data_IF_735635490669
#
_entry.id   IF_735635490669
#
_cell.length_a   1.000
_cell.length_b   1.000
_cell.length_c   1.000
_cell.angle_alpha   90.00
_cell.angle_beta   90.00
_cell.angle_gamma   90.00
#
_symmetry.space_group_name_H-M   'P 1'
#
loop_
_entity.id
_entity.type
_entity.pdbx_description
1 polymer ?
#
# COMPACT_ATOMS: atom_id res chain seq x y z
N UNK A 1 21.04 -25.60 8.34
CA UNK A 1 20.89 -25.06 8.19
C UNK A 1 20.27 -23.95 8.48
N UNK A 2 20.27 -24.29 7.84
CA UNK A 2 20.40 -23.31 7.73
C UNK A 2 19.70 -23.16 8.34
N UNK A 3 19.95 -22.94 9.33
CA UNK A 3 18.92 -22.61 10.15
C UNK A 3 17.95 -22.45 10.05
N UNK A 4 16.39 -23.42 10.10
CA UNK A 4 15.60 -23.21 10.08
C UNK A 4 15.26 -21.91 10.54
N UNK A 5 14.94 -20.78 9.85
CA UNK A 5 13.98 -19.99 10.04
C UNK A 5 12.72 -19.90 10.33
N UNK A 6 12.15 -19.55 11.20
CA UNK A 6 10.36 -19.59 11.52
C UNK A 6 10.20 -19.28 9.99
N UNK A 7 8.50 -19.53 9.44
CA UNK A 7 7.91 -19.08 8.27
C UNK A 7 7.46 -17.85 9.25
N UNK A 8 7.03 -16.86 8.34
CA UNK A 8 6.46 -15.47 8.73
C UNK A 8 5.88 -15.70 7.68
N UNK A 9 4.17 -16.14 8.16
CA UNK A 9 3.34 -16.30 7.56
C UNK A 9 1.97 -15.63 8.29
N UNK A 10 1.09 -14.56 7.11
CA UNK A 10 0.34 -13.98 7.89
C UNK A 10 -1.07 -14.20 7.17
N UNK A 11 -2.20 -13.75 8.25
CA UNK A 11 -3.67 -13.89 7.55
C UNK A 11 -4.29 -12.69 7.48
N UNK A 12 -4.47 -12.51 6.53
CA UNK A 12 -5.25 -10.89 6.26
C UNK A 12 -6.81 -10.51 7.14
N UNK A 13 -7.17 -11.67 7.65
CA UNK A 13 -8.18 -11.50 8.59
C UNK A 13 -7.55 -10.79 9.81
N UNK A 14 -6.24 -11.43 9.96
CA UNK A 14 -5.68 -11.07 11.87
C UNK A 14 -5.02 -9.79 11.07
N UNK A 15 -4.45 -9.21 9.93
CA UNK A 15 -4.39 -7.67 9.56
C UNK A 15 -5.15 -6.82 9.69
N UNK A 16 -6.33 -7.07 8.93
CA UNK A 16 -7.58 -6.43 9.14
C UNK A 16 -7.54 -5.69 10.65
N UNK A 17 -7.97 -6.76 11.24
CA UNK A 17 -8.19 -6.04 12.52
C UNK A 17 -7.11 -5.45 13.27
N UNK A 18 -5.57 -5.54 13.07
CA UNK A 18 -4.64 -4.66 13.37
C UNK A 18 -5.01 -3.26 13.06
N UNK A 19 -5.40 -3.69 11.61
CA UNK A 19 -5.41 -2.45 11.00
C UNK A 19 -6.45 -1.70 12.02
N UNK A 20 -7.95 -1.96 11.84
CA UNK A 20 -8.74 -1.43 12.12
C UNK A 20 -8.94 -0.76 13.76
N UNK A 21 -7.72 -1.71 14.72
CA UNK A 21 -7.60 -1.22 15.93
C UNK A 21 -6.47 0.09 15.74
N UNK A 22 -5.79 0.03 15.21
CA UNK A 22 -4.96 1.14 15.01
C UNK A 22 -5.65 1.99 14.14
N UNK A 23 -6.66 2.53 13.70
CA UNK A 23 -7.60 3.80 13.38
C UNK A 23 -7.01 3.91 11.98
N UNK A 24 -5.84 2.96 11.88
CA UNK A 24 -5.26 3.49 10.47
C UNK A 24 -5.63 3.25 8.51
N UNK A 25 -5.61 3.72 7.84
CA UNK A 25 -6.48 3.30 6.43
C UNK A 25 -4.99 2.06 6.02
N UNK A 26 -3.84 2.59 6.81
CA UNK A 26 -2.70 1.71 5.49
C UNK A 26 -2.21 0.93 7.25
N UNK A 27 -2.01 -0.36 7.14
CA UNK A 27 -1.30 -1.21 7.87
C UNK A 27 0.28 -1.81 7.39
N UNK A 28 1.38 -0.99 7.41
CA UNK A 28 2.66 -2.26 7.14
C UNK A 28 2.69 -3.15 7.77
N UNK A 29 3.02 -4.38 7.33
CA UNK A 29 3.15 -5.40 8.33
C UNK A 29 4.37 -6.37 7.90
N UNK A 30 5.21 -5.84 7.06
CA UNK A 30 6.26 -6.39 6.12
C UNK A 30 7.37 -5.06 6.23
N UNK A 31 8.82 -5.67 6.68
CA UNK A 31 9.58 -4.77 6.22
C UNK A 31 10.98 -5.11 6.23
N UNK A 32 11.61 -5.54 5.52
CA UNK A 32 13.21 -5.27 4.71
C UNK A 32 14.12 -4.01 4.56
N UNK A 33 14.86 -4.00 4.18
CA UNK A 33 15.96 -3.08 3.27
C UNK A 33 15.34 -3.38 1.95
N UNK A 34 15.18 -4.18 1.62
CA UNK A 34 14.60 -4.52 0.12
C UNK A 34 13.03 -4.20 -0.39
N UNK A 35 12.29 -4.56 0.65
CA UNK A 35 10.48 -4.68 0.55
C UNK A 35 9.67 -4.14 1.44
N UNK A 36 8.28 -3.28 1.15
CA UNK A 36 7.96 -3.66 2.65
C UNK A 36 6.24 -3.53 1.72
N UNK A 37 5.48 -4.43 2.65
CA UNK A 37 4.30 -4.31 2.01
C UNK A 37 3.66 -3.97 3.28
N UNK A 38 2.06 -3.86 2.86
CA UNK A 38 1.27 -3.22 3.87
C UNK A 38 -0.65 -3.62 3.47
N UNK A 39 -1.57 -3.48 4.04
CA UNK A 39 -2.68 -3.57 3.86
C UNK A 39 -2.94 -2.14 3.58
N UNK A 40 -3.92 -1.92 2.77
CA UNK A 40 -4.57 -0.34 2.70
C UNK A 40 -5.51 -0.82 2.12
N UNK A 41 -6.97 0.06 2.91
CA UNK A 41 -7.94 -0.10 2.87
C UNK A 41 -8.76 1.22 2.97
N UNK A 42 -9.66 1.19 1.60
CA UNK A 42 -10.64 3.01 1.49
C UNK A 42 -11.95 2.38 1.47
N UNK A 43 -12.74 3.19 2.00
CA UNK A 43 -14.13 3.31 1.98
C UNK A 43 -14.88 3.11 0.95
N UNK A 44 -16.23 2.52 0.71
CA UNK A 44 -16.43 3.17 -0.42
C UNK A 44 -17.47 4.70 -0.02
N UNK A 45 -16.83 5.80 -1.55
CA UNK A 45 -17.40 7.20 -1.52
C UNK A 45 -15.97 7.60 -0.82
N UNK A 46 -15.24 7.13 -0.50
CA UNK A 46 -13.88 7.75 0.69
C UNK A 46 -13.19 8.56 -0.90
N UNK A 47 -12.02 8.61 -0.26
CA UNK A 47 -10.66 9.59 -0.71
C UNK A 47 -9.68 9.14 -0.52
N UNK A 48 -8.46 8.96 -1.71
CA UNK A 48 -7.60 8.21 -1.55
C UNK A 48 -6.48 9.60 -0.98
N UNK A 49 -5.71 9.62 0.17
CA UNK A 49 -4.90 10.61 0.86
C UNK A 49 -3.42 10.77 -0.06
N UNK A 50 -3.15 9.61 -0.50
CA UNK A 50 -1.86 9.30 -0.67
C UNK A 50 -0.84 10.17 -1.32
N UNK A 51 0.44 10.68 -1.69
CA UNK A 51 1.11 11.16 -2.44
C UNK A 51 2.01 10.60 -3.37
N UNK A 52 2.58 10.94 -4.57
CA UNK A 52 3.75 9.95 -5.27
C UNK A 52 4.88 9.45 -4.18
N UNK A 53 5.30 7.93 -4.20
CA UNK A 53 6.50 7.56 -3.50
C UNK A 53 7.56 7.60 -4.49
N UNK A 54 8.86 7.93 -3.52
CA UNK A 54 9.96 7.58 -4.07
C UNK A 54 10.20 5.95 -4.53
N UNK A 55 9.77 4.91 -4.30
CA UNK A 55 9.41 3.79 -4.41
C UNK A 55 8.93 2.90 -5.58
N UNK A 56 9.23 1.88 -6.06
CA UNK A 56 8.66 1.17 -7.15
C UNK A 56 7.38 0.55 -6.44
N UNK A 57 5.79 1.09 -6.81
CA UNK A 57 4.83 -0.12 -6.52
C UNK A 57 4.12 -0.57 -6.56
N UNK A 58 3.66 -1.72 -5.99
CA UNK A 58 2.63 -2.72 -7.01
C UNK A 58 1.55 -2.99 -5.89
N UNK A 59 0.26 -3.02 -6.41
CA UNK A 59 -1.13 -3.02 -5.83
C UNK A 59 -1.64 -4.19 -6.62
N UNK A 60 -1.93 -5.17 -5.30
CA UNK A 60 -3.02 -5.92 -5.39
C UNK A 60 -4.48 -6.04 -4.67
N UNK A 61 -5.57 -5.77 -5.50
CA UNK A 61 -6.52 -5.46 -5.06
C UNK A 61 -6.99 -6.89 -4.47
N UNK A 62 -7.55 -6.65 -3.14
CA UNK A 62 -8.13 -8.33 -3.29
C UNK A 62 -9.52 -8.26 -2.91
N UNK A 63 -10.27 -7.19 -2.69
CA UNK A 63 -11.28 -7.16 -3.18
C UNK A 63 -12.02 -5.66 -3.33
N UNK A 64 -13.07 -5.06 -3.59
CA UNK A 64 -13.86 -4.12 -3.95
C UNK A 64 -13.56 -3.27 -5.17
N UNK A 65 -13.87 -2.61 -5.60
CA UNK A 65 -14.16 -1.63 -6.87
C UNK A 65 -13.66 -0.74 -6.65
N UNK A 66 -13.27 0.06 -7.85
CA UNK A 66 -12.85 1.35 -7.89
C UNK A 66 -11.81 1.92 -9.17
N UNK A 67 -11.45 2.85 -9.39
CA UNK A 67 -10.85 3.57 -10.70
C UNK A 67 -9.45 3.84 -9.93
N UNK A 68 -7.97 3.84 -10.78
CA UNK A 68 -7.16 4.07 -10.19
C UNK A 68 -6.58 5.06 -11.40
N UNK A 69 -5.99 6.15 -11.06
CA UNK A 69 -5.54 7.31 -12.51
C UNK A 69 -4.16 7.24 -12.01
N UNK A 70 -3.12 6.83 -12.76
CA UNK A 70 -1.65 6.56 -12.76
C UNK A 70 -0.99 7.51 -13.57
N UNK A 71 -0.34 8.90 -13.85
CA UNK A 71 0.00 9.44 -14.39
C UNK A 71 -1.02 10.12 -15.07
N UNK A 72 -1.11 10.25 -16.10
CA UNK A 72 -2.38 10.75 -17.45
C UNK A 72 -3.75 9.45 -17.14
N UNK A 73 -2.88 8.19 -16.88
CA UNK A 73 -4.27 7.20 -17.36
C UNK A 73 -5.22 6.99 -16.58
N UNK A 74 -6.48 6.42 -16.63
CA UNK A 74 -7.28 5.58 -15.69
C UNK A 74 -7.39 4.22 -16.07
N UNK A 75 -7.77 3.58 -14.82
CA UNK A 75 -7.86 2.26 -15.19
C UNK A 75 -8.89 1.53 -14.16
N UNK A 76 -10.39 1.15 -14.45
CA UNK A 76 -10.92 0.59 -13.46
C UNK A 76 -10.11 -0.60 -12.85
N UNK A 77 -10.14 -1.30 -11.70
CA UNK A 77 -10.02 -1.88 -10.86
C UNK A 77 -10.62 -3.06 -10.14
N UNK A 78 -10.52 -4.12 -9.57
CA UNK A 78 -11.28 -5.08 -9.18
C UNK A 78 -11.09 -6.19 -8.23
N UNK A 79 -11.46 -6.90 -7.96
CA UNK A 79 -10.85 -8.01 -6.71
C UNK A 79 -9.81 -8.97 -7.84
N UNK A 80 -8.50 -9.12 -7.79
CA UNK A 80 -7.53 -9.94 -8.91
C UNK A 80 -6.74 -8.57 -9.48
N UNK A 81 -7.17 -7.42 -9.46
CA UNK A 81 -6.29 -6.91 -10.23
C UNK A 81 -4.86 -6.01 -10.06
N UNK A 82 -3.93 -6.48 -10.39
CA UNK A 82 -2.40 -6.21 -9.90
C UNK A 82 -2.02 -4.76 -10.66
N UNK A 83 -1.89 -3.98 -10.24
CA UNK A 83 -1.32 -2.34 -10.81
C UNK A 83 0.21 -1.91 -10.48
N UNK A 84 1.15 -1.90 -11.34
CA UNK A 84 2.78 -1.20 -10.99
C UNK A 84 2.66 0.24 -11.40
N UNK A 85 3.14 0.81 -10.61
CA UNK A 85 2.79 2.32 -10.18
C UNK A 85 4.61 2.85 -10.18
N UNK A 86 5.22 3.23 -11.53
CA UNK A 86 6.87 3.54 -10.91
C UNK A 86 6.94 4.83 -9.95
N UNK A 87 8.35 4.68 -9.68
CA UNK A 87 8.61 5.24 -8.63
C UNK A 87 8.12 7.31 -8.94
N UNK A 88 7.80 8.30 -8.33
CA UNK A 88 7.57 9.46 -8.33
C UNK A 88 6.22 9.36 -9.40
N UNK A 89 5.40 8.48 -9.90
CA UNK A 89 4.70 9.12 -10.81
C UNK A 89 3.17 9.02 -9.39
N UNK A 90 2.60 10.36 -9.85
CA UNK A 90 1.46 10.49 -8.92
C UNK A 90 0.28 9.60 -9.67
N UNK A 91 -0.30 9.35 -8.93
CA UNK A 91 -1.37 7.95 -8.51
C UNK A 91 -2.11 8.35 -7.49
N UNK A 92 -3.44 7.30 -7.92
CA UNK A 92 -4.90 7.39 -6.69
C UNK A 92 -5.76 7.17 -7.00
N UNK A 93 -6.54 6.08 -6.10
CA UNK A 93 -7.40 5.17 -6.40
C UNK A 93 -8.61 6.23 -5.73
N UNK A 94 -9.66 6.15 -6.72
CA UNK A 94 -11.52 7.05 -6.95
C UNK A 94 -12.11 6.17 -7.08
N UNK A 95 -13.26 6.89 -6.99
CA UNK A 95 -14.67 6.76 -7.84
C UNK A 95 -14.66 4.88 -7.05
N UNK A 96 -14.09 5.09 -5.78
CA UNK A 96 -14.47 4.00 -5.01
C UNK A 96 -15.88 3.50 -4.75
N UNK A 97 -16.07 2.16 -5.46
CA UNK A 97 -17.79 1.89 -5.35
C UNK A 97 -18.06 0.90 -4.66
N UNK A 98 -16.68 0.33 -3.76
CA UNK A 98 -17.18 -1.17 -2.70
C UNK A 98 -15.97 -0.62 -1.84
N UNK A 99 -15.71 -0.90 -0.67
CA UNK A 99 -14.58 -1.02 -0.21
C UNK A 99 -13.99 -1.72 -0.30
N UNK A 100 -12.35 -0.59 -0.93
CA UNK A 100 -11.69 -1.69 -1.24
C UNK A 100 -9.87 -1.81 -0.17
N UNK A 101 -9.67 -3.22 -0.64
CA UNK A 101 -9.09 -4.04 -0.14
C UNK A 101 -7.49 -3.97 -1.11
N UNK A 102 -6.61 -3.66 -0.16
CA UNK A 102 -5.38 -3.67 -1.58
C UNK A 102 -4.59 -3.82 -0.95
N UNK A 103 -3.80 -5.15 -1.10
CA UNK A 103 -2.10 -5.25 -0.47
C UNK A 103 -0.79 -4.80 -1.62
N UNK A 104 -0.25 -3.79 -0.71
CA UNK A 104 0.56 -2.91 -1.40
C UNK A 104 2.12 -3.21 -1.02
N UNK A 105 2.66 -3.39 -2.27
CA UNK A 105 3.94 -4.03 -2.22
C UNK A 105 5.25 -2.42 -2.56
N UNK A 106 6.32 -2.06 -1.67
CA UNK A 106 6.77 -1.31 -2.00
C UNK A 106 8.37 -1.64 -2.57
N UNK A 107 9.33 -1.54 -3.38
CA UNK A 107 10.58 -1.92 -3.36
C UNK A 107 11.42 -0.57 -4.45
N UNK A 108 12.47 -0.53 -3.54
CA UNK A 108 12.61 -0.72 -1.63
C UNK A 108 11.76 -0.16 -0.96
N UNK A 109 11.83 -0.84 0.58
CA UNK A 109 10.74 -0.23 1.29
C UNK A 109 10.31 0.73 1.29
N UNK A 110 9.21 1.25 1.59
CA UNK A 110 8.44 2.78 1.33
C UNK A 110 9.71 3.70 2.43
N UNK A 111 9.70 4.92 1.44
CA UNK A 111 10.35 6.03 2.34
C UNK A 111 11.77 5.54 2.45
N UNK A 112 12.09 4.66 2.00
CA UNK A 112 13.74 4.36 1.95
C UNK A 112 14.58 5.44 1.70
N UNK A 113 13.91 6.09 0.43
CA UNK A 113 14.54 7.50 -0.09
C UNK A 113 14.63 8.42 0.73
N UNK A 114 13.33 8.53 0.94
CA UNK A 114 12.97 9.87 1.63
C UNK A 114 13.24 10.01 3.06
N UNK A 115 13.54 9.06 3.52
CA UNK A 115 13.93 9.04 4.75
C UNK A 115 15.45 9.73 4.91
N UNK A 116 16.04 9.81 3.60
CA UNK A 116 17.57 10.44 3.53
C UNK A 116 17.39 11.53 3.50
N UNK A 117 16.50 12.13 2.38
CA UNK A 117 16.09 13.78 2.49
C UNK A 117 15.93 14.30 3.15
N UNK A 118 14.90 13.70 4.42
CA UNK A 118 14.12 14.07 5.44
C UNK A 118 14.31 13.53 6.52
N UNK A 119 15.81 13.38 6.76
CA UNK A 119 16.40 13.10 8.27
C UNK A 119 15.36 13.68 9.52
N UNK A 120 15.12 12.54 10.45
CA UNK A 120 14.19 13.08 11.30
C UNK A 120 13.08 13.52 11.40
N UNK A 121 12.33 13.33 9.83
CA UNK A 121 11.00 13.74 9.63
C UNK A 121 10.42 12.71 9.91
N UNK A 122 9.44 12.29 10.45
CA UNK A 122 8.40 11.43 10.43
C UNK A 122 7.44 11.70 9.91
N UNK A 123 6.41 10.75 8.60
CA UNK A 123 6.18 11.23 7.30
C UNK A 123 5.18 10.99 7.70
N UNK A 124 4.39 10.74 9.00
CA UNK A 124 2.93 10.84 9.51
C UNK A 124 2.75 9.61 8.38
N UNK A 125 1.21 9.83 8.84
CA UNK A 125 0.42 8.63 8.40
C UNK A 125 0.10 8.98 7.21
N UNK A 126 1.27 9.01 5.95
CA UNK A 126 1.07 9.11 4.76
C UNK A 126 1.13 7.52 4.08
N UNK A 127 -0.34 7.22 3.76
CA UNK A 127 -0.34 5.70 3.41
C UNK A 127 0.43 5.66 1.97
N UNK A 128 -0.12 4.12 1.55
CA UNK A 128 0.58 3.84 0.36
C UNK A 128 0.49 4.78 -0.54
#
# INVERSE_FOLDING_TARGET
MLGSRPVDAFELDALERERIASGRLYHEFIRTHDLSVGVYVLPAGGTDPQGPHTEDEVYHVVSGRATITVGDQEQAVGSGSVVFVGADVPHRFHDIEEELVVLVIFGPAEYTHRVDHERGQPHGAAPA
#
